data_IF_599251236766
#
_entry.id   IF_599251236766
#
_cell.length_a   1.000
_cell.length_b   1.000
_cell.length_c   1.000
_cell.angle_alpha   90.00
_cell.angle_beta   90.00
_cell.angle_gamma   90.00
#
_symmetry.space_group_name_H-M   'P 1'
#
loop_
_entity.id
_entity.type
_entity.pdbx_description
1 polymer ?
#
# COMPACT_ATOMS: atom_id res chain seq x y z
N UNK A 1 14.07 -2.93 27.52
CA UNK A 1 12.61 -2.63 27.12
C UNK A 1 11.75 -2.03 28.12
N UNK A 2 11.66 -1.50 29.06
CA UNK A 2 10.87 -1.38 30.11
C UNK A 2 10.70 0.46 29.72
N UNK A 3 12.07 1.01 29.23
CA UNK A 3 12.38 2.13 28.44
C UNK A 3 11.29 2.50 27.64
N UNK A 4 11.09 1.67 26.58
CA UNK A 4 10.65 1.86 25.39
C UNK A 4 9.21 1.98 25.52
N UNK A 5 8.55 1.01 26.30
CA UNK A 5 7.11 1.26 26.79
C UNK A 5 6.65 2.43 27.52
N UNK A 6 7.28 2.64 28.53
CA UNK A 6 6.69 3.67 28.83
C UNK A 6 6.75 5.07 28.28
N UNK A 7 8.24 5.34 27.05
CA UNK A 7 8.11 6.46 26.37
C UNK A 7 7.08 6.22 25.09
N UNK A 8 6.47 5.22 25.00
CA UNK A 8 5.14 5.13 23.87
C UNK A 8 4.16 5.57 24.11
N UNK A 9 3.44 6.21 23.74
CA UNK A 9 2.11 6.92 24.00
C UNK A 9 1.11 6.56 23.23
N UNK A 10 1.23 6.25 22.23
CA UNK A 10 0.18 6.38 21.21
C UNK A 10 1.05 5.79 19.60
N UNK A 11 0.31 4.75 19.35
CA UNK A 11 0.12 3.70 18.15
C UNK A 11 -0.66 3.64 17.00
N UNK A 12 -0.45 3.44 15.61
CA UNK A 12 -1.79 2.50 14.66
C UNK A 12 -1.45 1.67 14.11
N UNK A 13 -2.41 0.93 13.26
CA UNK A 13 -2.05 -0.09 13.11
C UNK A 13 -3.00 -0.31 12.40
N UNK A 14 -3.47 0.90 11.68
CA UNK A 14 -5.04 1.49 10.61
C UNK A 14 -4.62 2.35 9.55
N UNK A 15 -4.64 3.53 9.91
CA UNK A 15 -4.86 4.73 9.36
C UNK A 15 -3.43 4.86 8.69
N UNK A 16 -2.36 4.49 10.02
CA UNK A 16 -0.67 4.67 9.69
C UNK A 16 -0.23 3.14 10.24
N UNK A 17 0.55 3.01 10.04
CA UNK A 17 1.71 1.91 10.67
C UNK A 17 2.23 2.44 11.07
N UNK A 18 2.65 2.66 12.29
CA UNK A 18 3.48 3.22 13.33
C UNK A 18 3.45 3.64 14.49
N UNK A 19 4.17 4.23 15.26
CA UNK A 19 4.50 4.58 16.59
C UNK A 19 4.48 6.50 16.97
N UNK A 20 4.35 6.87 18.43
CA UNK A 20 4.32 8.09 18.52
C UNK A 20 5.11 7.59 20.34
N UNK A 21 6.34 8.41 20.11
CA UNK A 21 6.97 8.26 21.39
C UNK A 21 7.29 9.85 21.97
N UNK A 22 7.84 9.61 23.28
CA UNK A 22 8.34 11.19 23.69
C UNK A 22 10.21 10.78 23.89
N UNK A 23 10.53 11.45 22.87
CA UNK A 23 12.33 11.33 22.74
C UNK A 23 12.95 12.43 22.41
N UNK A 24 14.26 12.75 22.85
CA UNK A 24 14.62 13.54 22.00
C UNK A 24 15.00 14.01 20.91
N UNK A 25 15.33 15.30 20.60
CA UNK A 25 15.79 15.32 18.51
C UNK A 25 16.84 14.30 18.43
N UNK A 26 17.96 13.96 19.07
CA UNK A 26 19.52 13.32 18.82
C UNK A 26 18.97 11.92 18.62
N UNK A 27 17.84 11.64 19.95
CA UNK A 27 17.78 9.97 19.82
C UNK A 27 16.73 9.82 18.62
N UNK A 28 15.94 11.13 17.45
CA UNK A 28 14.73 10.62 17.01
C UNK A 28 15.75 10.56 15.61
N UNK A 29 16.83 11.13 15.40
CA UNK A 29 17.56 10.68 14.73
C UNK A 29 18.28 9.25 13.85
N UNK A 30 18.49 8.76 14.99
CA UNK A 30 19.14 7.57 15.29
C UNK A 30 18.05 6.52 15.02
N UNK A 31 16.84 6.83 14.45
CA UNK A 31 15.66 5.95 13.80
C UNK A 31 15.92 6.00 12.00
N UNK A 32 16.11 7.30 12.03
CA UNK A 32 16.34 6.87 10.26
C UNK A 32 16.88 6.68 9.48
N UNK A 33 17.98 6.16 10.43
CA UNK A 33 19.26 4.68 9.55
C UNK A 33 18.65 3.19 9.59
N UNK A 34 17.46 3.17 10.79
CA UNK A 34 16.85 1.84 11.20
C UNK A 34 16.21 0.81 10.03
N UNK A 35 16.11 -0.07 9.74
CA UNK A 35 15.63 -1.34 8.68
C UNK A 35 14.02 -1.18 9.25
N UNK A 36 13.32 -0.54 8.38
CA UNK A 36 11.86 -0.64 8.60
C UNK A 36 10.93 1.12 9.20
N UNK A 37 11.84 1.18 9.45
CA UNK A 37 11.52 2.87 9.41
C UNK A 37 11.67 3.57 7.99
N UNK A 38 10.13 4.21 7.71
CA UNK A 38 10.10 4.98 6.19
C UNK A 38 9.74 6.71 6.86
N UNK A 39 9.39 6.98 8.03
CA UNK A 39 9.46 8.40 7.92
C UNK A 39 10.04 8.63 9.81
N UNK A 40 10.46 9.45 10.19
CA UNK A 40 10.71 10.27 11.63
C UNK A 40 10.35 11.80 11.31
N UNK A 41 8.84 12.08 11.84
CA UNK A 41 8.54 13.40 11.77
C UNK A 41 7.79 13.89 13.09
N UNK A 42 8.22 15.05 13.45
CA UNK A 42 7.76 15.65 15.13
C UNK A 42 6.03 15.98 14.80
N UNK A 43 5.74 15.38 16.30
CA UNK A 43 4.11 14.39 16.37
C UNK A 43 3.41 16.05 16.43
N UNK A 44 2.32 16.34 16.23
CA UNK A 44 1.44 17.47 16.69
C UNK A 44 -0.06 17.00 17.15
N UNK A 45 -0.56 17.83 17.77
CA UNK A 45 -2.03 17.57 18.13
C UNK A 45 -3.13 17.67 17.25
N UNK A 46 -4.03 16.33 17.09
CA UNK A 46 -5.09 16.07 15.96
C UNK A 46 -6.54 17.00 16.96
N UNK A 47 -6.09 17.20 18.24
CA UNK A 47 -6.96 17.85 18.45
C UNK A 47 -6.57 18.74 19.73
N UNK A 48 -6.20 20.39 19.64
CA UNK A 48 -5.77 21.30 20.32
C UNK A 48 -6.41 21.56 21.86
N UNK A 49 -7.49 21.34 21.73
CA UNK A 49 -8.40 21.49 23.10
C UNK A 49 -8.33 20.80 24.13
N UNK A 50 -8.07 19.64 23.53
CA UNK A 50 -7.65 17.85 24.58
C UNK A 50 -6.29 17.41 24.64
N UNK A 51 -5.37 18.41 23.88
CA UNK A 51 -4.51 17.94 23.88
C UNK A 51 -3.78 16.61 23.41
N UNK A 52 -4.60 15.63 22.22
CA UNK A 52 -4.65 14.38 21.99
C UNK A 52 -3.59 14.55 20.53
N UNK A 53 -3.00 13.81 20.76
CA UNK A 53 -2.11 13.05 19.37
C UNK A 53 -2.99 12.33 18.60
N UNK A 54 -4.09 11.72 19.03
CA UNK A 54 -4.59 10.86 18.26
C UNK A 54 -3.80 9.69 18.82
N UNK A 55 -4.47 8.77 17.40
CA UNK A 55 -4.17 7.15 16.98
C UNK A 55 -4.69 6.26 18.93
N UNK A 56 -4.26 5.28 18.99
CA UNK A 56 -4.64 4.70 19.68
C UNK A 56 -3.76 4.40 21.06
N UNK A 57 -4.12 4.97 21.81
CA UNK A 57 -3.11 5.27 23.50
C UNK A 57 -2.75 3.60 24.17
N UNK A 58 -1.33 4.13 24.28
CA UNK A 58 -1.02 3.27 25.04
C UNK A 58 -0.14 3.55 26.21
N UNK A 59 -0.34 2.86 27.33
CA UNK A 59 -0.39 3.44 28.73
C UNK A 59 -0.03 2.24 29.36
N UNK A 60 1.87 2.20 29.49
CA UNK A 60 2.56 1.18 30.02
C UNK A 60 2.01 -0.53 29.82
N UNK A 61 1.43 -0.60 28.46
CA UNK A 61 1.41 -2.19 27.83
C UNK A 61 -0.69 -2.09 28.09
N UNK A 62 -1.46 -0.84 28.45
CA UNK A 62 -3.11 -0.82 28.20
C UNK A 62 -3.08 -0.16 27.06
N UNK A 63 -3.82 -0.63 26.47
CA UNK A 63 -4.53 -0.17 24.71
C UNK A 63 -5.55 0.40 25.03
N UNK A 64 -5.96 2.02 24.48
CA UNK A 64 -7.11 2.95 24.72
C UNK A 64 -7.17 2.55 23.43
N UNK A 65 -7.82 2.37 22.49
CA UNK A 65 -8.77 2.47 21.27
C UNK A 65 -8.71 4.09 21.17
N UNK A 66 -8.52 4.24 20.07
CA UNK A 66 -8.62 5.91 19.42
C UNK A 66 -10.68 6.38 19.39
N UNK A 67 -10.67 7.50 19.80
CA UNK A 67 -12.19 7.46 19.58
C UNK A 67 -12.40 8.55 18.60
N UNK A 68 -11.16 8.93 17.36
CA UNK A 68 -11.14 9.31 16.12
C UNK A 68 -12.10 8.34 14.86
N UNK A 69 -13.08 8.74 14.36
CA UNK A 69 -13.14 7.34 12.91
C UNK A 69 -11.73 7.52 12.12
N UNK A 70 -11.65 6.45 11.66
CA UNK A 70 -10.73 5.94 10.88
C UNK A 70 -11.43 6.21 9.33
N UNK A 71 -10.85 7.13 8.50
CA UNK A 71 -11.61 7.43 7.43
C UNK A 71 -11.45 5.64 6.55
N UNK A 72 -12.79 5.63 6.50
CA UNK A 72 -13.13 4.45 5.33
C UNK A 72 -13.81 4.65 3.62
N UNK A 73 -13.04 4.60 3.41
CA UNK A 73 -13.41 5.25 1.71
C UNK A 73 -14.43 4.66 1.82
N UNK A 74 -16.05 5.43 1.17
CA UNK A 74 -17.31 4.86 0.66
C UNK A 74 -16.55 3.78 -0.43
N UNK A 75 -17.64 2.53 -0.46
CA UNK A 75 -17.33 1.93 -1.74
C UNK A 75 -17.85 2.63 -2.61
N UNK A 76 -17.25 2.75 -4.11
CA UNK A 76 -17.49 3.50 -4.97
C UNK A 76 -18.44 2.92 -5.65
N UNK A 77 -19.87 2.63 -5.39
CA UNK A 77 -21.00 2.40 -5.87
C UNK A 77 -20.44 2.30 -7.79
N UNK A 78 -19.93 1.20 -8.48
CA UNK A 78 -20.06 1.05 -9.59
C UNK A 78 -20.60 0.88 -10.48
N UNK A 79 -21.57 2.19 -10.70
CA UNK A 79 -22.88 2.42 -11.05
C UNK A 79 -22.32 2.04 -12.78
N UNK A 80 -22.84 1.35 -13.36
CA UNK A 80 -22.31 0.64 -14.67
C UNK A 80 -21.94 1.53 -15.16
N UNK A 81 -20.95 1.78 -16.52
CA UNK A 81 -20.09 2.34 -16.89
C UNK A 81 -20.75 3.24 -18.30
N UNK A 82 -21.72 4.19 -18.11
CA UNK A 82 -22.12 4.82 -19.20
C UNK A 82 -20.37 5.48 -19.74
N UNK A 83 -19.30 5.29 -20.06
CA UNK A 83 -18.62 5.69 -19.69
C UNK A 83 -17.14 5.13 -21.03
N UNK A 84 -17.23 3.93 -20.82
CA UNK A 84 -16.26 2.87 -21.48
C UNK A 84 -16.02 3.23 -23.17
N UNK A 85 -16.87 4.22 -23.39
CA UNK A 85 -16.67 4.23 -24.95
C UNK A 85 -15.20 5.27 -25.27
N UNK A 86 -14.34 5.76 -23.82
CA UNK A 86 -12.89 6.27 -24.55
C UNK A 86 -11.90 5.68 -23.91
N UNK A 87 -11.93 4.54 -24.23
CA UNK A 87 -10.73 3.47 -24.14
C UNK A 87 -9.73 3.99 -24.62
N UNK A 88 -9.06 4.87 -24.67
CA UNK A 88 -7.43 5.36 -25.88
C UNK A 88 -7.19 3.91 -25.82
N UNK A 89 -7.09 3.44 -26.90
CA UNK A 89 -6.64 2.10 -27.45
C UNK A 89 -5.13 2.66 -27.82
N UNK A 90 -4.16 2.27 -27.58
CA UNK A 90 -2.53 2.94 -28.31
C UNK A 90 -2.80 1.81 -29.14
N UNK A 91 -3.38 1.58 -30.05
CA UNK A 91 -2.81 0.70 -31.49
C UNK A 91 -1.48 1.50 -31.59
N UNK A 92 -0.53 -0.06 -31.54
CA UNK A 92 1.03 0.11 -32.56
C UNK A 92 0.88 0.23 -33.42
N UNK A 93 0.97 0.98 -34.42
CA UNK A 93 0.86 1.87 -35.87
C UNK A 93 2.28 1.14 -36.55
N UNK A 94 2.24 -0.54 -36.28
CA UNK A 94 3.59 -1.47 -36.44
C UNK A 94 3.09 -2.07 -37.75
N UNK A 95 3.63 -2.96 -38.87
CA UNK A 95 3.11 -3.87 -39.62
C UNK A 95 3.28 -5.22 -38.85
N UNK A 96 1.76 -5.81 -39.24
CA UNK A 96 1.77 -7.06 -38.33
C UNK A 96 2.96 -8.03 -38.52
N UNK A 97 3.02 -8.85 -37.63
CA UNK A 97 4.42 -9.47 -37.37
C UNK A 97 3.82 -10.65 -38.16
N UNK A 98 5.00 -11.15 -39.11
CA UNK A 98 4.73 -11.82 -39.66
C UNK A 98 4.58 -13.61 -39.10
N UNK A 99 3.46 -14.53 -39.17
CA UNK A 99 3.18 -16.06 -38.51
C UNK A 99 4.05 -16.54 -39.11
N UNK A 100 4.95 -16.71 -38.33
CA UNK A 100 6.21 -18.03 -39.05
C UNK A 100 5.22 -19.26 -38.93
N UNK A 101 5.21 -20.36 -39.63
CA UNK A 101 4.67 -21.21 -40.15
C UNK A 101 5.61 -22.35 -39.31
N UNK A 102 5.16 -22.82 -38.17
CA UNK A 102 5.70 -23.72 -37.61
C UNK A 102 4.93 -25.42 -38.21
N UNK A 103 6.23 -25.64 -39.24
CA UNK A 103 5.52 -27.38 -39.69
C UNK A 103 5.67 -28.29 -38.62
N UNK A 104 5.12 -29.35 -39.13
CA UNK A 104 4.85 -30.66 -38.65
C UNK A 104 3.42 -31.48 -38.88
N UNK A 105 3.36 -32.53 -39.33
CA UNK A 105 2.95 -33.53 -39.57
C UNK A 105 3.30 -34.60 -40.45
N UNK A 106 3.89 -35.70 -40.45
CA UNK A 106 4.05 -36.66 -41.64
C UNK A 106 2.52 -37.83 -41.37
N UNK A 107 2.58 -38.39 -42.39
CA UNK A 107 2.44 -39.46 -42.86
C UNK A 107 0.89 -39.99 -43.73
N UNK A 108 1.11 -40.55 -45.00
CA UNK A 108 0.93 -41.98 -45.66
C UNK A 108 0.76 -41.92 -46.85
N UNK A 109 1.76 -43.11 -47.65
CA UNK A 109 1.34 -43.45 -48.76
C UNK A 109 0.19 -42.98 -50.08
N UNK A 110 0.88 -43.49 -51.05
CA UNK A 110 -0.14 -44.21 -52.43
C UNK A 110 0.58 -43.96 -53.70
N UNK A 111 0.48 -44.96 -54.24
CA UNK A 111 0.88 -45.60 -55.38
C UNK A 111 0.87 -45.53 -57.02
N UNK A 112 1.66 -45.36 -58.01
CA UNK A 112 1.35 -45.85 -59.09
C UNK A 112 2.00 -45.25 -60.05
N UNK A 113 2.85 -46.02 -61.16
CA UNK A 113 3.64 -46.05 -61.66
C UNK A 113 2.96 -45.88 -63.38
N UNK A 114 3.82 -45.25 -64.04
CA UNK A 114 3.53 -45.50 -65.57
C UNK A 114 4.70 -44.93 -66.40
#
# INVERSE_FOLDING_TARGET
>A
MEEAKKNMYAFSTTTYTGFQCTVSEETSEKFKGLPGVLWVLPDSYIDVKNKDYGGDKYVNGEIIPCTYPTYQPKPKQRNGSKNESRKYVRRRDGPPAERRRAGGETSQAGSASA
#
